data_IF_164942984650
#
_entry.id   IF_164942984650
#
_cell.length_a   1.000
_cell.length_b   1.000
_cell.length_c   1.000
_cell.angle_alpha   90.00
_cell.angle_beta   90.00
_cell.angle_gamma   90.00
#
_symmetry.space_group_name_H-M   'P 1'
#
loop_
_entity.id
_entity.type
_entity.pdbx_description
1 polymer ?
#
# COMPACT_ATOMS: atom_id res chain seq x y z
N UNK A 1 -14.15 -26.80 -10.29
CA UNK A 1 -14.35 -25.31 -9.48
C UNK A 1 -12.64 -24.26 -9.59
N UNK A 2 -12.62 -23.23 -10.74
CA UNK A 2 -11.97 -22.76 -11.09
C UNK A 2 -11.26 -21.67 -9.86
N UNK A 3 -9.82 -21.73 -8.98
CA UNK A 3 -9.40 -20.52 -8.75
C UNK A 3 -8.71 -19.58 -9.35
N UNK A 4 -8.81 -18.14 -9.03
CA UNK A 4 -8.47 -17.51 -10.17
C UNK A 4 -7.05 -16.45 -9.03
N UNK A 5 -6.23 -16.12 -9.44
CA UNK A 5 -5.31 -15.25 -8.97
C UNK A 5 -5.00 -13.95 -9.54
N UNK A 6 -5.11 -13.35 -8.50
CA UNK A 6 -5.02 -12.07 -8.58
C UNK A 6 -3.50 -11.24 -7.79
N UNK A 7 -2.91 -10.25 -8.74
CA UNK A 7 -1.88 -9.83 -8.41
C UNK A 7 -1.92 -7.81 -8.11
N UNK A 8 -1.58 -7.65 -6.73
CA UNK A 8 -1.54 -5.87 -6.85
C UNK A 8 -0.38 -5.93 -6.07
N UNK A 9 0.30 -4.55 -6.49
CA UNK A 9 1.48 -3.65 -5.69
C UNK A 9 0.90 -2.48 -4.86
N UNK A 10 1.80 -2.56 -4.24
CA UNK A 10 1.62 -1.46 -3.00
C UNK A 10 2.42 -0.79 -2.48
N UNK A 11 2.59 0.47 -1.63
CA UNK A 11 3.51 1.53 -0.98
C UNK A 11 3.43 1.51 0.51
N UNK A 12 4.69 1.64 1.08
CA UNK A 12 4.94 1.83 2.54
C UNK A 12 5.40 3.04 2.16
N UNK A 13 5.08 4.36 1.88
CA UNK A 13 6.01 5.57 1.67
C UNK A 13 5.94 6.33 3.46
N UNK A 14 7.37 6.59 3.25
CA UNK A 14 8.11 6.90 4.76
C UNK A 14 8.47 8.44 4.19
N UNK A 15 7.86 9.17 5.30
CA UNK A 15 8.49 10.76 5.29
C UNK A 15 8.78 10.98 6.76
N UNK A 16 9.72 11.36 7.57
CA UNK A 16 10.13 11.50 8.79
C UNK A 16 9.72 9.88 9.39
N UNK A 17 8.82 10.21 10.19
CA UNK A 17 8.46 8.73 11.08
C UNK A 17 7.10 8.56 10.81
N UNK A 18 6.72 9.34 9.51
CA UNK A 18 5.30 9.24 9.27
C UNK A 18 4.91 8.35 7.96
N UNK A 19 3.59 7.94 8.02
CA UNK A 19 3.70 6.58 6.65
C UNK A 19 2.02 7.59 5.81
N UNK A 20 2.06 7.49 4.58
CA UNK A 20 0.57 7.80 4.08
C UNK A 20 -0.54 6.56 3.95
N UNK A 21 -1.39 6.94 3.98
CA UNK A 21 -2.68 6.00 4.57
C UNK A 21 -3.41 6.25 3.86
N UNK A 22 -4.55 5.78 3.56
CA UNK A 22 -5.92 5.77 3.02
C UNK A 22 -6.68 5.08 3.53
N UNK A 23 -8.21 5.53 3.20
CA UNK A 23 -9.69 5.54 3.26
C UNK A 23 -10.03 4.80 1.80
N UNK A 24 -9.73 3.91 1.19
CA UNK A 24 -10.83 3.51 0.23
C UNK A 24 -12.14 3.59 0.21
N UNK A 25 -12.73 4.42 -0.67
CA UNK A 25 -14.42 4.98 -1.46
C UNK A 25 -15.17 4.02 -0.63
N UNK A 26 -15.69 4.48 0.47
CA UNK A 26 -17.51 3.98 1.23
C UNK A 26 -16.63 2.39 2.12
N UNK A 27 -15.77 2.89 2.76
CA UNK A 27 -15.41 1.39 3.77
C UNK A 27 -15.06 2.72 4.86
N UNK A 28 -14.56 1.65 6.13
CA UNK A 28 -13.87 1.90 7.37
C UNK A 28 -12.26 1.53 7.38
N UNK A 29 -12.61 1.08 6.09
CA UNK A 29 -10.51 0.27 6.02
C UNK A 29 -9.57 1.59 5.97
N UNK A 30 -8.77 1.42 6.84
CA UNK A 30 -7.20 1.83 7.23
C UNK A 30 -6.55 1.31 6.35
N UNK A 31 -5.94 1.58 4.97
CA UNK A 31 -4.87 1.04 4.38
C UNK A 31 -3.59 1.48 3.78
N UNK A 32 -3.29 0.58 3.10
CA UNK A 32 -2.21 1.05 2.43
C UNK A 32 -2.56 1.17 0.73
N UNK A 33 -1.82 2.18 0.38
CA UNK A 33 -1.94 2.65 -1.35
C UNK A 33 -1.99 1.78 -2.31
N UNK A 34 -2.66 0.41 -2.82
CA UNK A 34 -1.91 -0.72 -3.87
C UNK A 34 -3.20 -0.64 -5.02
N UNK A 35 -2.83 -1.17 -5.71
CA UNK A 35 -3.66 -1.83 -7.35
C UNK A 35 -2.71 -2.69 -7.69
N UNK A 36 -3.29 -3.11 -9.43
CA UNK A 36 -3.32 -3.81 -10.53
C UNK A 36 -1.83 -3.34 -11.53
N UNK A 37 -1.27 -4.12 -11.42
CA UNK A 37 -0.34 -3.99 -13.03
C UNK A 37 -1.12 -2.95 -14.38
N UNK A 38 -0.65 -2.29 -14.85
CA UNK A 38 -0.66 -2.33 -15.98
C UNK A 38 -0.03 -2.65 -16.96
N UNK A 39 -0.24 -2.92 -17.96
CA UNK A 39 0.72 -3.39 -19.17
C UNK A 39 1.96 -3.08 -19.39
N UNK A 40 2.93 -3.99 -19.06
CA UNK A 40 4.07 -3.55 -19.39
C UNK A 40 4.68 -2.75 -18.13
N UNK A 41 4.07 -2.52 -16.73
CA UNK A 41 4.76 -2.15 -15.91
C UNK A 41 5.38 -3.30 -14.97
N UNK A 42 6.69 -2.74 -14.60
CA UNK A 42 6.82 -3.41 -13.08
C UNK A 42 6.28 -3.37 -11.92
N UNK A 43 6.48 -4.55 -10.94
CA UNK A 43 6.04 -4.48 -9.58
C UNK A 43 5.70 -2.79 -8.91
N UNK A 44 6.97 -2.07 -8.98
CA UNK A 44 7.74 -1.07 -8.14
C UNK A 44 6.88 -0.06 -9.18
N UNK A 45 7.15 0.10 -10.49
CA UNK A 45 6.36 1.08 -11.06
C UNK A 45 5.07 0.94 -10.79
N UNK A 46 3.91 0.10 -10.84
CA UNK A 46 2.57 -0.04 -10.52
C UNK A 46 2.89 0.45 -9.06
N UNK A 47 3.12 -0.08 -8.30
CA UNK A 47 3.16 0.50 -6.26
C UNK A 47 3.41 1.88 -6.67
N UNK A 48 4.72 2.70 -7.07
CA UNK A 48 4.65 4.10 -7.75
C UNK A 48 3.64 4.53 -8.11
N UNK A 49 3.13 4.42 -9.43
CA UNK A 49 1.41 4.89 -9.68
C UNK A 49 0.36 5.01 -8.79
N UNK A 50 0.20 3.81 -8.19
CA UNK A 50 -1.12 3.67 -7.28
C UNK A 50 -1.22 4.33 -6.31
N UNK A 51 0.27 4.20 -5.71
CA UNK A 51 0.96 5.55 -3.97
C UNK A 51 0.58 6.76 -4.83
N UNK A 52 0.89 7.34 -6.34
CA UNK A 52 0.45 8.99 -6.69
C UNK A 52 -0.92 9.04 -6.64
N UNK A 53 -1.81 8.09 -7.24
CA UNK A 53 -3.26 7.89 -7.79
C UNK A 53 -3.69 7.99 -6.51
N UNK A 54 -3.74 7.01 -5.60
CA UNK A 54 -4.81 6.86 -4.00
C UNK A 54 -4.02 7.92 -3.21
N UNK A 55 -2.93 8.46 -2.92
CA UNK A 55 -2.84 9.52 -2.36
C UNK A 55 -2.18 10.89 -2.29
N UNK A 56 -1.86 11.44 -3.97
CA UNK A 56 -1.28 12.26 -4.47
C UNK A 56 0.33 12.75 -3.93
N UNK A 57 0.75 11.41 -3.56
CA UNK A 57 2.50 11.62 -3.42
C UNK A 57 3.44 10.77 -4.24
N UNK A 58 4.06 11.64 -4.86
CA UNK A 58 4.99 10.97 -5.19
C UNK A 58 6.68 10.44 -4.61
N UNK A 59 6.77 9.22 -4.65
CA UNK A 59 8.10 8.51 -4.08
C UNK A 59 9.18 8.05 -4.91
N UNK A 60 10.35 7.80 -4.45
CA UNK A 60 11.26 6.88 -4.96
C UNK A 60 11.16 5.64 -4.14
N UNK A 61 11.48 5.13 -4.82
CA UNK A 61 11.62 3.18 -4.72
C UNK A 61 12.99 3.10 -3.50
N UNK A 62 12.56 2.49 -2.36
CA UNK A 62 13.96 2.15 -1.73
C UNK A 62 14.33 0.53 -1.83
N UNK A 63 12.98 -0.12 -1.19
CA UNK A 63 12.87 -1.52 -1.34
C UNK A 63 11.73 -2.62 -1.60
N UNK A 64 12.14 -3.66 -1.91
CA UNK A 64 10.60 -4.92 -1.64
C UNK A 64 10.38 -5.12 -0.38
N UNK A 65 9.59 -5.23 0.29
CA UNK A 65 9.09 -5.23 1.87
C UNK A 65 8.59 -6.60 1.73
N UNK A 66 7.82 -7.36 1.36
CA UNK A 66 6.98 -8.84 1.34
C UNK A 66 6.48 -8.70 0.75
N UNK A 67 5.18 -9.81 0.75
CA UNK A 67 4.01 -10.25 0.18
C UNK A 67 2.72 -10.22 1.42
N UNK A 68 2.02 -9.85 1.24
CA UNK A 68 0.76 -10.59 1.58
C UNK A 68 -0.43 -11.03 0.77
N UNK A 69 -1.04 -12.51 1.46
CA UNK A 69 -1.63 -13.40 0.59
C UNK A 69 -3.14 -13.29 1.54
N UNK A 70 -3.95 -13.19 0.21
CA UNK A 70 -5.49 -13.90 1.37
C UNK A 70 -6.21 -14.06 0.35
N UNK A 71 -7.28 -14.91 0.59
CA UNK A 71 -8.00 -15.25 -0.50
C UNK A 71 -9.59 -14.67 0.09
N UNK A 72 -10.20 -14.26 -1.35
CA UNK A 72 -11.77 -14.27 -1.18
C UNK A 72 -12.54 -14.39 -2.06
N UNK A 73 -13.91 -14.05 -1.57
CA UNK A 73 -15.12 -14.37 -3.21
C UNK A 73 -15.67 -13.13 -3.87
N UNK A 74 -15.59 -12.97 -5.20
CA UNK A 74 -16.09 -12.64 -5.90
C UNK A 74 -16.85 -13.37 -6.97
N UNK A 75 -18.32 -13.13 -7.06
CA UNK A 75 -19.72 -13.62 -7.66
C UNK A 75 -19.45 -15.37 -7.46
N UNK A 76 -19.05 -15.95 -6.37
CA UNK A 76 -19.12 -17.31 -6.05
C UNK A 76 -17.58 -18.08 -6.75
N UNK A 77 -16.81 -17.06 -7.30
CA UNK A 77 -15.66 -17.50 -7.75
C UNK A 77 -14.27 -17.15 -6.57
N UNK A 78 -13.71 -18.24 -6.45
CA UNK A 78 -12.41 -17.89 -5.33
C UNK A 78 -11.12 -17.76 -5.94
N UNK A 79 -10.91 -16.04 -4.86
CA UNK A 79 -10.08 -15.40 -5.23
C UNK A 79 -8.55 -15.29 -4.33
N UNK A 80 -7.57 -15.89 -5.09
CA UNK A 80 -6.23 -15.81 -4.60
C UNK A 80 -5.61 -14.52 -4.81
N UNK A 81 -5.65 -13.82 -4.16
CA UNK A 81 -5.29 -12.50 -3.94
C UNK A 81 -3.69 -12.36 -3.21
N UNK A 82 -2.37 -11.67 -3.95
CA UNK A 82 -1.27 -11.57 -3.41
C UNK A 82 -0.99 -9.96 -3.73
N UNK A 83 -0.64 -9.42 -2.75
CA UNK A 83 -0.41 -8.04 -2.84
C UNK A 83 1.05 -8.10 -2.34
N UNK A 84 2.31 -7.32 -3.76
CA UNK A 84 3.36 -7.22 -3.46
C UNK A 84 4.04 -5.60 -2.62
N UNK A 85 4.26 -5.63 -1.31
CA UNK A 85 4.46 -3.96 -1.24
C UNK A 85 5.70 -3.53 -0.56
N UNK A 86 6.41 -2.67 -1.16
CA UNK A 86 7.34 -1.63 -1.59
C UNK A 86 7.82 -0.71 -0.58
N UNK A 87 8.89 -0.08 -0.09
CA UNK A 87 9.45 0.79 1.19
C UNK A 87 9.56 1.87 -0.52
N UNK A 88 9.32 3.00 0.15
CA UNK A 88 9.11 4.19 -0.41
C UNK A 88 9.58 5.32 0.14
N UNK A 89 10.37 6.36 -0.23
CA UNK A 89 10.62 7.73 0.64
C UNK A 89 10.00 8.79 -0.38
N UNK A 90 9.37 9.93 0.28
CA UNK A 90 8.66 10.53 -0.01
C UNK A 90 9.35 11.38 -0.67
N UNK A 91 9.49 12.36 -1.83
CA UNK A 91 9.70 13.32 -2.73
C UNK A 91 8.67 14.40 -2.84
N UNK A 92 7.74 14.28 -3.04
CA UNK A 92 6.49 15.34 -3.07
C UNK A 92 5.10 15.00 -3.46
N UNK A 93 4.36 16.19 -3.24
CA UNK A 93 2.96 15.88 -3.31
C UNK A 93 1.99 16.34 -2.27
N UNK A 94 0.83 16.60 -2.49
CA UNK A 94 0.02 17.00 -1.24
C UNK A 94 -1.01 16.00 -1.35
N UNK A 95 -1.54 15.27 -0.15
CA UNK A 95 -2.68 14.29 0.11
C UNK A 95 -4.03 14.40 -0.49
N UNK A 96 -3.86 15.82 -0.38
CA UNK A 96 -5.56 16.18 -0.58
C UNK A 96 -5.51 16.28 -2.31
N UNK A 97 -4.38 15.74 -3.11
CA UNK A 97 -4.73 15.29 -4.62
C UNK A 97 -4.94 14.16 -4.59
N UNK A 98 -5.31 13.34 -3.54
CA UNK A 98 -6.22 11.90 -3.68
C UNK A 98 -7.13 11.46 -4.62
N UNK A 99 -6.91 10.57 -5.30
CA UNK A 99 -8.32 10.34 -6.55
C UNK A 99 -9.40 10.09 -5.85
N UNK A 100 -10.70 10.01 -6.91
CA UNK A 100 -11.78 9.58 -6.35
C UNK A 100 -12.03 8.33 -5.87
N UNK A 101 -11.20 7.27 -5.88
CA UNK A 101 -11.27 6.23 -5.66
C UNK A 101 -10.87 5.82 -4.25
N UNK A 102 -10.52 6.99 -3.30
CA UNK A 102 -10.49 7.09 -2.10
C UNK A 102 -11.10 8.28 -1.32
N UNK A 103 -11.73 7.64 -0.33
CA UNK A 103 -12.63 8.98 0.47
C UNK A 103 -11.52 9.69 1.14
N UNK A 104 -10.02 9.37 1.91
CA UNK A 104 -9.29 10.22 2.40
C UNK A 104 -7.93 9.81 2.02
N UNK A 105 -6.91 10.30 2.07
CA UNK A 105 -5.39 9.96 2.75
C UNK A 105 -5.16 10.90 3.39
N UNK A 106 -3.63 10.38 4.15
CA UNK A 106 -3.42 11.40 5.55
C UNK A 106 -2.10 10.61 5.62
N UNK A 107 -1.24 11.21 6.62
CA UNK A 107 -0.37 11.23 7.23
C UNK A 107 -0.38 10.31 8.31
N UNK A 108 0.03 9.27 9.14
CA UNK A 108 0.08 8.99 10.62
C UNK A 108 1.18 8.04 11.18
N UNK A 109 1.78 8.81 12.04
CA UNK A 109 3.08 8.17 12.98
C UNK A 109 3.35 6.73 12.60
N UNK A 110 4.36 5.97 11.60
CA UNK A 110 4.45 4.64 11.79
C UNK A 110 4.10 3.72 13.04
N UNK A 111 4.40 4.84 14.03
CA UNK A 111 3.96 3.29 15.49
C UNK A 111 2.24 3.75 15.78
N UNK A 112 1.65 4.23 14.97
CA UNK A 112 0.31 4.38 14.60
C UNK A 112 -0.27 3.36 13.81
N UNK A 113 0.44 3.02 12.77
CA UNK A 113 0.17 2.45 11.91
C UNK A 113 0.09 0.85 11.78
N UNK A 114 1.09 0.57 12.52
CA UNK A 114 1.71 -1.25 12.90
C UNK A 114 0.19 -1.20 13.73
N UNK A 115 -0.34 -0.40 14.21
CA UNK A 115 -1.48 -1.03 15.40
C UNK A 115 -2.79 -1.02 14.81
N UNK A 116 -2.68 0.27 13.86
CA UNK A 116 -4.37 0.59 13.54
C UNK A 116 -4.58 0.68 11.81
N UNK A 117 -3.84 -0.07 11.02
CA UNK A 117 -4.25 -0.73 9.79
C UNK A 117 -5.62 -1.82 10.20
N UNK A 118 -6.33 -1.77 9.26
CA UNK A 118 -7.32 -2.55 9.58
C UNK A 118 -6.84 -4.12 9.17
N UNK A 119 -6.00 -4.03 8.10
CA UNK A 119 -5.39 -5.62 8.03
C UNK A 119 -3.82 -6.22 8.42
N UNK A 120 -3.77 -7.17 8.79
CA UNK A 120 -2.66 -7.64 10.05
C UNK A 120 -2.14 -8.01 9.11
N UNK A 121 -1.76 -8.46 7.58
CA UNK A 121 -0.54 -8.51 6.67
C UNK A 121 -0.12 -7.00 6.35
N UNK A 122 -0.78 -6.03 6.29
CA UNK A 122 -0.23 -4.35 6.22
C UNK A 122 0.08 -4.06 7.28
N UNK A 123 -0.38 -4.30 8.64
CA UNK A 123 0.11 -3.91 10.39
C UNK A 123 1.68 -4.62 9.98
N UNK A 124 1.90 -6.03 9.38
CA UNK A 124 3.42 -6.75 9.23
C UNK A 124 3.87 -5.71 8.23
N UNK A 125 3.47 -5.32 7.13
CA UNK A 125 4.83 -4.24 6.42
C UNK A 125 4.83 -3.21 6.48
N UNK A 126 4.14 -2.61 7.75
CA UNK A 126 4.51 -1.40 8.83
C UNK A 126 5.77 -1.97 9.56
N UNK A 127 5.65 -2.98 10.10
CA UNK A 127 6.84 -3.65 11.00
C UNK A 127 8.23 -3.71 10.46
N UNK A 128 7.87 -4.48 9.31
CA UNK A 128 9.18 -4.59 8.44
C UNK A 128 9.62 -2.77 8.13
N UNK A 129 8.92 -2.34 7.66
CA UNK A 129 9.35 -0.64 7.17
C UNK A 129 10.11 -0.12 8.50
N UNK A 130 9.73 -0.26 9.94
CA UNK A 130 10.08 0.27 10.81
C UNK A 130 11.67 -0.50 11.18
N UNK A 131 11.52 -2.07 11.23
CA UNK A 131 12.67 -2.21 11.13
C UNK A 131 14.01 -1.84 10.18
N UNK A 132 13.57 -1.24 8.68
CA UNK A 132 14.82 -1.24 8.20
C UNK A 132 14.77 0.35 7.57
N UNK A 133 14.24 1.55 8.88
CA UNK A 133 14.06 2.82 8.97
C UNK A 133 15.24 2.82 10.04
N UNK A 134 14.98 2.43 11.02
CA UNK A 134 16.17 2.01 12.11
C UNK A 134 17.17 1.82 11.67
N UNK A 135 17.34 0.35 10.80
CA UNK A 135 18.64 -0.13 10.49
C UNK A 135 19.36 0.85 9.44
N UNK A 136 18.45 1.85 8.91
CA UNK A 136 19.21 3.07 7.95
C UNK A 136 20.11 3.84 8.95
N UNK A 137 19.99 3.95 10.24
CA UNK A 137 20.55 4.89 11.30
C UNK A 137 22.08 4.19 11.77
#
# INVERSE_FOLDING_TARGET
MSIEQETSHGGVVVRDDEVVVIVPRRTRVLGLPKGGANDGESGAQTAAREVREETGITADHVAALGAVRYTYRRGGRRIHKTVHFHLFRFVSGDTADHDHEVDDARWIPLERARIELTYPGEREMIERALSKHSGAM
#
